data_IF_003873980497
#
_entry.id   IF_003873980497
#
_cell.length_a   1.000
_cell.length_b   1.000
_cell.length_c   1.000
_cell.angle_alpha   90.00
_cell.angle_beta   90.00
_cell.angle_gamma   90.00
#
_symmetry.space_group_name_H-M   'P 1'
#
loop_
_entity.id
_entity.type
_entity.pdbx_description
1 polymer ?
#
# COMPACT_ATOMS: atom_id res chain seq x y z
N UNK A 1 17.54 10.77 8.92
CA UNK A 1 16.75 9.81 9.03
C UNK A 1 16.34 9.78 7.21
N UNK A 2 16.57 9.69 6.04
CA UNK A 2 16.11 10.08 5.11
C UNK A 2 15.31 8.67 4.86
N UNK A 3 14.19 8.32 4.04
CA UNK A 3 13.26 7.34 3.52
C UNK A 3 13.11 6.71 2.58
N UNK A 4 13.85 7.13 1.73
CA UNK A 4 13.82 8.03 -0.35
C UNK A 4 15.66 7.05 0.34
N UNK A 5 15.53 6.28 -0.13
CA UNK A 5 17.10 5.55 -0.48
C UNK A 5 17.28 5.42 -2.10
N UNK A 6 16.57 6.12 -2.76
CA UNK A 6 17.24 6.10 -3.98
C UNK A 6 16.55 5.06 -5.25
N UNK A 7 16.28 4.28 -4.70
CA UNK A 7 15.34 2.79 -5.50
C UNK A 7 13.73 3.25 -5.46
N UNK A 8 13.36 4.54 -4.72
CA UNK A 8 11.51 4.63 -5.00
C UNK A 8 10.87 4.36 -3.54
N UNK A 9 10.17 4.43 -3.61
CA UNK A 9 8.91 4.82 -2.22
C UNK A 9 7.80 3.70 -2.76
N UNK A 10 7.51 2.74 -1.71
CA UNK A 10 6.10 1.98 -2.01
C UNK A 10 4.91 2.27 -0.77
N UNK A 11 4.34 3.10 -0.96
CA UNK A 11 3.00 3.03 -0.01
C UNK A 11 1.74 2.34 0.05
N UNK A 12 1.96 1.58 0.95
CA UNK A 12 0.67 0.75 1.44
C UNK A 12 -0.21 1.98 2.40
N UNK A 13 -1.70 1.30 2.01
CA UNK A 13 -2.33 2.66 2.06
C UNK A 13 -3.68 1.84 2.46
N UNK A 14 -4.21 1.43 3.89
CA UNK A 14 -5.47 1.27 4.06
C UNK A 14 -6.83 1.47 3.44
N UNK A 15 -7.90 0.96 2.56
CA UNK A 15 -9.01 1.70 2.51
C UNK A 15 -9.77 2.32 3.14
N UNK A 16 -9.60 3.06 3.84
CA UNK A 16 -10.23 4.45 4.07
C UNK A 16 -10.64 5.45 3.29
N UNK A 17 -11.37 6.19 2.86
CA UNK A 17 -12.03 7.51 2.35
C UNK A 17 -10.56 8.38 2.65
N UNK A 18 -10.58 8.84 3.64
CA UNK A 18 -9.03 9.73 4.73
C UNK A 18 -7.94 9.31 3.77
N UNK A 19 -7.33 7.79 4.21
CA UNK A 19 -6.73 7.55 3.71
C UNK A 19 -5.89 7.62 2.26
N UNK A 20 -7.27 6.82 1.78
CA UNK A 20 -6.74 7.33 0.55
C UNK A 20 -6.41 8.53 -0.55
N UNK A 21 -7.61 9.66 0.36
CA UNK A 21 -7.28 11.16 -0.45
C UNK A 21 -5.97 11.47 0.49
N UNK A 22 -5.71 11.17 1.29
CA UNK A 22 -4.27 11.49 1.72
C UNK A 22 -3.17 11.16 0.78
N UNK A 23 -3.18 9.81 0.83
CA UNK A 23 -1.70 9.26 0.80
C UNK A 23 -1.91 9.33 -1.42
N UNK A 24 -2.98 9.46 -1.93
CA UNK A 24 -2.64 9.96 -3.30
C UNK A 24 -2.66 11.36 -3.57
N UNK A 25 -3.14 12.17 -3.04
CA UNK A 25 -2.20 13.79 -2.81
C UNK A 25 -0.79 13.73 -2.30
N UNK A 26 -0.12 12.82 -1.55
CA UNK A 26 1.16 12.58 -1.33
C UNK A 26 1.73 12.21 -2.39
N UNK A 27 1.36 10.99 -2.77
CA UNK A 27 1.93 10.18 -4.17
C UNK A 27 2.20 11.17 -5.23
N UNK A 28 1.55 12.17 -5.60
CA UNK A 28 1.41 13.07 -6.54
C UNK A 28 2.52 14.01 -6.49
N UNK A 29 2.53 14.51 -5.02
CA UNK A 29 3.34 15.30 -4.62
C UNK A 29 5.14 15.04 -4.48
N UNK A 30 5.10 13.44 -4.27
CA UNK A 30 6.48 13.01 -4.42
C UNK A 30 6.48 12.97 -5.98
N UNK A 31 5.89 12.42 -6.64
CA UNK A 31 6.15 12.19 -8.11
C UNK A 31 6.79 13.63 -9.10
N UNK A 32 5.91 14.81 -8.52
CA UNK A 32 6.21 16.31 -9.25
C UNK A 32 7.22 16.50 -8.53
N UNK A 33 8.02 16.10 -7.37
CA UNK A 33 9.31 16.67 -6.79
C UNK A 33 10.59 15.42 -7.32
N UNK A 34 10.29 13.98 -8.32
CA UNK A 34 11.31 13.34 -8.96
C UNK A 34 11.47 12.42 -7.88
N UNK A 35 10.20 12.11 -7.15
CA UNK A 35 10.13 10.77 -6.48
C UNK A 35 9.92 9.20 -6.99
N UNK A 36 10.69 8.53 -7.26
CA UNK A 36 10.03 7.10 -7.84
C UNK A 36 9.03 6.89 -6.97
N UNK A 37 7.73 6.53 -6.59
CA UNK A 37 6.88 6.22 -5.83
C UNK A 37 5.79 5.50 -6.50
N UNK A 38 5.37 4.35 -5.65
CA UNK A 38 3.72 3.45 -6.37
C UNK A 38 3.35 3.41 -4.82
N UNK A 39 2.14 2.71 -5.01
CA UNK A 39 0.72 2.67 -3.67
C UNK A 39 0.13 0.80 -4.25
N UNK A 40 -0.27 0.44 -3.04
CA UNK A 40 -0.57 -0.78 -3.03
C UNK A 40 -1.67 -0.53 -1.83
N UNK A 41 -3.13 -0.10 -1.76
CA UNK A 41 -4.28 -0.51 -1.18
C UNK A 41 -5.04 -1.40 -0.61
N UNK A 42 -4.89 -1.66 0.37
CA UNK A 42 -5.53 -3.26 1.41
C UNK A 42 -6.85 -3.06 1.35
N UNK A 43 -7.53 -3.72 1.45
CA UNK A 43 -9.14 -4.38 1.49
C UNK A 43 -9.51 -5.14 2.05
N UNK A 44 -8.36 -5.78 2.89
CA UNK A 44 -8.94 -7.39 3.51
C UNK A 44 -10.06 -7.44 3.97
N UNK A 45 -10.97 -6.52 4.59
CA UNK A 45 -12.20 -6.55 5.38
C UNK A 45 -13.39 -7.20 5.07
N UNK A 46 -13.76 -8.58 4.77
CA UNK A 46 -14.97 -8.95 3.88
C UNK A 46 -15.92 -8.77 5.06
N UNK A 47 -16.44 -8.06 6.36
CA UNK A 47 -17.54 -8.39 6.95
C UNK A 47 -18.77 -7.19 6.44
N UNK A 48 -18.19 -5.95 5.54
CA UNK A 48 -18.46 -5.04 4.65
C UNK A 48 -18.20 -4.40 3.56
N UNK A 49 -19.04 -4.89 2.47
CA UNK A 49 -18.75 -4.17 1.31
C UNK A 49 -19.94 -2.36 1.60
N UNK A 50 -18.94 -1.78 1.33
CA UNK A 50 -19.35 -0.39 1.26
C UNK A 50 -19.87 0.45 2.74
N UNK A 51 -18.85 1.01 3.82
CA UNK A 51 -19.20 1.98 4.79
C UNK A 51 -19.17 3.54 5.30
N UNK A 52 -19.54 3.47 6.24
CA UNK A 52 -19.07 5.29 6.49
C UNK A 52 -18.43 6.20 6.05
N UNK A 53 -17.30 5.36 5.77
CA UNK A 53 -16.10 5.95 5.43
C UNK A 53 -14.75 5.12 4.71
N UNK A 54 -15.95 4.54 3.73
CA UNK A 54 -15.09 3.62 2.94
C UNK A 54 -16.05 3.27 1.54
N UNK A 55 -15.73 3.42 0.40
CA UNK A 55 -16.16 2.59 -0.38
C UNK A 55 -15.21 1.52 -0.63
N UNK A 56 -16.11 0.29 -0.74
CA UNK A 56 -15.96 -1.02 -0.95
C UNK A 56 -15.09 -1.57 0.38
N UNK A 57 -14.34 -2.77 0.37
CA UNK A 57 -13.57 -3.24 1.83
C UNK A 57 -12.97 -2.37 2.45
N UNK A 58 -12.52 -2.29 3.69
CA UNK A 58 -12.13 -1.92 4.66
C UNK A 58 -10.27 -2.55 4.75
N UNK A 59 -9.47 -1.75 4.80
CA UNK A 59 -7.75 -2.44 5.06
C UNK A 59 -7.71 -2.58 6.89
N UNK A 60 -7.66 -3.28 7.86
CA UNK A 60 -8.06 -4.24 8.29
C UNK A 60 -6.53 -4.72 8.68
N UNK A 61 -6.18 -5.75 9.51
CA UNK A 61 -5.36 -6.37 10.11
C UNK A 61 -4.15 -7.15 9.17
N UNK A 62 -4.93 -7.75 8.00
CA UNK A 62 -4.11 -8.00 7.00
C UNK A 62 -2.92 -7.55 6.69
N UNK A 63 -2.94 -5.90 6.62
CA UNK A 63 -2.27 -5.27 6.29
C UNK A 63 -0.65 -4.90 7.12
N UNK A 64 -0.61 -5.85 8.03
CA UNK A 64 0.51 -5.99 9.39
C UNK A 64 1.22 -7.09 8.75
N UNK A 65 0.30 -7.93 8.31
CA UNK A 65 1.12 -9.24 7.71
C UNK A 65 2.06 -8.83 6.35
N UNK A 66 1.15 -8.12 5.23
CA UNK A 66 1.49 -7.55 3.79
C UNK A 66 2.79 -6.92 4.00
N UNK A 67 2.64 -5.56 5.54
CA UNK A 67 3.51 -5.02 5.48
C UNK A 67 5.38 -5.82 5.85
N UNK A 68 4.77 -7.00 6.34
CA UNK A 68 5.92 -7.80 7.07
C UNK A 68 6.41 -8.95 6.06
N UNK A 69 6.04 -9.00 4.95
CA UNK A 69 6.09 -9.68 3.97
C UNK A 69 6.69 -8.86 2.74
N UNK A 70 6.29 -7.55 2.37
CA UNK A 70 6.85 -7.02 1.54
C UNK A 70 7.98 -6.04 2.24
N UNK A 71 8.02 -5.76 3.56
CA UNK A 71 9.09 -5.07 3.83
C UNK A 71 10.79 -6.37 4.02
N UNK A 72 10.04 -7.47 4.04
CA UNK A 72 11.18 -9.05 3.68
C UNK A 72 11.97 -8.66 2.62
N UNK A 73 10.97 -8.35 1.55
CA UNK A 73 10.89 -8.34 0.11
C UNK A 73 12.07 -7.20 -0.24
N UNK A 74 11.48 -5.96 0.17
CA UNK A 74 12.53 -4.80 0.35
C UNK A 74 13.95 -4.99 0.84
N UNK A 75 13.93 -5.35 2.38
CA UNK A 75 14.65 -5.83 3.15
C UNK A 75 16.40 -6.63 1.76
N UNK A 76 15.64 -7.36 1.39
CA UNK A 76 16.35 -8.88 0.26
C UNK A 76 17.08 -7.98 -0.63
N UNK A 77 16.53 -6.78 -1.16
CA UNK A 77 17.08 -5.76 -2.12
C UNK A 77 15.77 -6.24 -3.74
N UNK A 78 14.98 -6.67 -3.28
CA UNK A 78 14.11 -6.55 -4.52
C UNK A 78 13.67 -5.48 -4.80
N UNK A 79 13.12 -4.96 -6.33
CA UNK A 79 12.80 -3.81 -6.93
C UNK A 79 11.30 -3.19 -6.05
N UNK A 80 11.01 -2.10 -6.27
CA UNK A 80 10.17 -1.37 -6.33
C UNK A 80 8.85 -1.91 -7.01
N UNK A 81 8.90 -2.19 -7.87
CA UNK A 81 7.55 -3.03 -9.02
C UNK A 81 7.58 -4.22 -8.53
N UNK A 82 8.54 -4.96 -8.03
CA UNK A 82 8.65 -6.47 -7.49
C UNK A 82 7.70 -6.21 -6.26
N UNK A 83 7.94 -5.48 -4.90
CA UNK A 83 7.46 -5.11 -3.92
C UNK A 83 6.08 -4.50 -4.21
N UNK A 84 5.76 -4.17 -4.83
CA UNK A 84 4.38 -3.61 -5.31
C UNK A 84 3.31 -4.90 -5.83
N UNK A 85 4.03 -5.56 -6.79
CA UNK A 85 3.23 -6.98 -7.47
C UNK A 85 2.80 -7.95 -5.96
N UNK A 86 3.92 -7.84 -4.96
CA UNK A 86 4.12 -8.57 -4.29
C UNK A 86 3.20 -8.65 -3.22
N UNK A 87 2.62 -6.82 -2.71
CA UNK A 87 1.41 -6.36 -2.19
C UNK A 87 -0.09 -6.55 -2.37
N UNK A 88 0.04 -6.59 -3.95
CA UNK A 88 -1.12 -6.61 -4.55
C UNK A 88 -1.80 -8.11 -4.97
N UNK A 89 -0.78 -8.80 -4.92
CA UNK A 89 -0.79 -10.17 -5.00
C UNK A 89 -1.31 -10.92 -3.72
N UNK A 90 -0.41 -10.79 -2.56
CA UNK A 90 -1.18 -11.06 -1.12
C UNK A 90 -2.27 -10.35 -0.55
N UNK A 91 -2.65 -9.11 -0.88
CA UNK A 91 -4.31 -8.65 -0.97
C UNK A 91 -5.33 -9.38 -1.71
N UNK A 92 -5.26 -9.44 -2.90
CA UNK A 92 -6.27 -10.37 -3.47
C UNK A 92 -6.38 -11.62 -2.88
N UNK A 93 -4.92 -12.36 -2.19
CA UNK A 93 -4.97 -13.81 -1.37
C UNK A 93 -6.08 -14.12 -0.47
N UNK A 94 -6.36 -12.77 0.17
CA UNK A 94 -6.83 -12.62 1.61
C UNK A 94 -8.06 -11.82 1.83
N UNK A 95 -8.40 -12.12 0.26
CA UNK A 95 -10.35 -11.41 -0.32
C UNK A 95 -11.00 -12.59 -0.35
N UNK A 96 -10.31 -13.39 -0.93
CA UNK A 96 -11.06 -14.85 -1.48
C UNK A 96 -11.35 -15.37 -0.34
#
# INVERSE_FOLDING_TARGET
MQIDGGEGVLMIIKNYTGDILNFETATELLHDSGVKVTTVVIDDDVAVKDSLYTAGRRGVANTVLIEKLVGAAAERGDSLDACAELGRKLNIKATQ
#
